data_IF_363471710296
#
_entry.id   IF_363471710296
#
_cell.length_a   1.000
_cell.length_b   1.000
_cell.length_c   1.000
_cell.angle_alpha   90.00
_cell.angle_beta   90.00
_cell.angle_gamma   90.00
#
_symmetry.space_group_name_H-M   'P 1'
#
loop_
_entity.id
_entity.type
_entity.pdbx_description
1 polymer ?
#
# COMPACT_ATOMS: atom_id res chain seq x y z
N UNK A 1 -2.73 -54.92 16.05
CA UNK A 1 -2.18 -54.10 16.52
C UNK A 1 -2.38 -52.48 15.73
N UNK A 2 -3.22 -51.98 15.41
CA UNK A 2 -4.05 -51.83 14.07
C UNK A 2 -3.65 -50.17 14.24
N UNK A 3 -2.71 -49.88 12.95
CA UNK A 3 -1.85 -48.46 12.36
C UNK A 3 -2.63 -48.21 12.07
N UNK A 4 -3.99 -48.31 12.01
CA UNK A 4 -5.22 -47.34 10.88
C UNK A 4 -5.68 -46.33 11.49
N UNK A 5 -5.80 -45.73 12.53
CA UNK A 5 -5.90 -44.87 13.66
C UNK A 5 -5.61 -43.30 13.56
N UNK A 6 -4.20 -42.97 12.91
CA UNK A 6 -3.72 -42.36 12.77
C UNK A 6 -3.98 -41.30 11.77
N UNK A 7 -4.59 -41.66 10.59
CA UNK A 7 -4.94 -40.84 9.56
C UNK A 7 -6.36 -39.95 9.55
N UNK A 8 -6.98 -39.95 10.74
CA UNK A 8 -8.38 -39.36 10.87
C UNK A 8 -8.54 -38.49 11.47
N UNK A 9 -7.44 -37.87 11.48
CA UNK A 9 -7.03 -36.54 12.35
C UNK A 9 -5.89 -35.33 11.74
N UNK A 10 -5.88 -35.93 10.63
CA UNK A 10 -5.14 -34.49 9.49
C UNK A 10 -6.34 -33.91 9.08
N UNK A 11 -7.41 -34.05 8.89
CA UNK A 11 -8.44 -32.64 8.68
C UNK A 11 -8.50 -31.81 9.31
N UNK A 12 -8.76 -32.20 10.74
CA UNK A 12 -8.94 -31.35 11.75
C UNK A 12 -7.45 -30.39 12.33
N UNK A 13 -6.56 -30.92 11.89
CA UNK A 13 -5.55 -29.68 11.89
C UNK A 13 -5.50 -28.67 10.29
N UNK A 14 -6.06 -29.04 9.74
CA UNK A 14 -6.28 -28.10 8.26
C UNK A 14 -7.42 -27.15 8.54
N UNK A 15 -8.52 -27.44 9.08
CA UNK A 15 -9.18 -26.69 9.68
C UNK A 15 -8.75 -26.05 11.06
N UNK A 16 -8.17 -25.81 12.00
CA UNK A 16 -7.63 -25.21 12.24
C UNK A 16 -6.27 -23.63 12.28
N UNK A 17 -5.98 -24.30 10.86
CA UNK A 17 -5.32 -23.05 10.38
C UNK A 17 -5.82 -21.85 9.78
N UNK A 18 -7.20 -22.36 9.28
CA UNK A 18 -8.29 -21.28 8.67
C UNK A 18 -8.37 -20.16 9.70
N UNK A 19 -9.13 -20.11 11.06
CA UNK A 19 -9.15 -18.88 11.95
C UNK A 19 -7.80 -18.07 12.23
N UNK A 20 -6.93 -18.79 12.27
CA UNK A 20 -5.46 -18.08 12.66
C UNK A 20 -5.03 -17.61 11.12
N UNK A 21 -4.98 -18.17 9.88
CA UNK A 21 -4.90 -17.30 9.15
C UNK A 21 -5.45 -15.82 8.54
N UNK A 22 -7.01 -15.94 9.08
CA UNK A 22 -7.87 -14.77 8.75
C UNK A 22 -7.45 -13.56 9.83
N UNK A 23 -7.22 -14.17 11.35
CA UNK A 23 -6.63 -12.93 12.07
C UNK A 23 -5.17 -12.63 11.65
N UNK A 24 -4.34 -13.41 11.37
CA UNK A 24 -3.07 -12.78 10.69
C UNK A 24 -3.27 -11.44 9.37
N UNK A 25 -3.85 -12.20 9.24
CA UNK A 25 -4.64 -10.68 7.74
C UNK A 25 -5.45 -10.00 8.22
N UNK A 26 -6.07 -10.08 9.13
CA UNK A 26 -6.57 -8.83 10.04
C UNK A 26 -5.43 -7.86 10.21
N UNK A 27 -4.40 -8.40 10.98
CA UNK A 27 -3.44 -7.80 11.56
C UNK A 27 -2.66 -7.47 10.73
N UNK A 28 -2.31 -7.77 9.32
CA UNK A 28 -1.79 -7.14 8.16
C UNK A 28 -1.74 -6.43 7.42
N UNK A 29 -3.56 -6.83 7.35
CA UNK A 29 -4.24 -5.32 6.56
C UNK A 29 -4.29 -3.94 7.43
N UNK A 30 -4.50 -4.03 9.07
CA UNK A 30 -4.55 -2.98 9.52
C UNK A 30 -2.81 -1.91 9.21
N UNK A 31 -2.16 -3.34 9.66
CA UNK A 31 -0.41 -2.59 9.63
C UNK A 31 -0.44 -2.11 7.59
N UNK A 32 -0.66 -2.41 6.93
CA UNK A 32 -0.42 -2.19 5.31
C UNK A 32 -1.24 -0.46 5.78
N UNK A 33 -2.72 -0.57 5.72
CA UNK A 33 -3.36 0.77 5.46
C UNK A 33 -2.61 1.62 6.68
N UNK A 34 -2.16 1.03 7.70
CA UNK A 34 -1.80 2.14 8.73
C UNK A 34 -0.73 2.80 7.73
N UNK A 35 0.80 1.94 7.68
CA UNK A 35 1.27 2.42 6.92
C UNK A 35 0.74 3.04 5.11
N UNK A 36 0.00 2.79 4.56
CA UNK A 36 -0.33 4.12 3.54
C UNK A 36 -1.19 5.42 3.99
N UNK A 37 -1.93 5.17 5.19
CA UNK A 37 -2.36 6.62 5.83
C UNK A 37 -0.96 7.19 6.00
N UNK A 38 0.12 6.74 6.98
CA UNK A 38 1.13 7.35 7.11
C UNK A 38 1.59 7.93 5.98
N UNK A 39 2.17 7.35 5.20
CA UNK A 39 2.54 7.64 4.01
C UNK A 39 1.89 8.68 2.84
N UNK A 40 0.50 8.82 2.90
CA UNK A 40 -0.22 9.71 2.33
C UNK A 40 -0.20 11.21 3.29
N UNK A 41 -0.10 10.88 4.43
CA UNK A 41 0.35 12.35 5.46
C UNK A 41 1.50 12.56 5.11
N UNK A 42 2.87 11.80 5.19
CA UNK A 42 4.26 12.13 5.15
C UNK A 42 4.12 13.15 3.52
N UNK A 43 2.91 12.57 2.71
CA UNK A 43 3.27 13.26 0.85
C UNK A 43 2.28 14.31 1.20
N UNK A 44 1.51 14.69 2.07
CA UNK A 44 0.67 16.17 2.76
C UNK A 44 1.25 16.94 2.97
N UNK A 45 2.45 16.81 3.50
CA UNK A 45 3.64 17.44 4.60
C UNK A 45 4.92 17.80 3.94
N UNK A 46 5.04 17.06 2.71
CA UNK A 46 6.18 17.38 2.09
C UNK A 46 7.14 16.21 2.71
N UNK A 47 6.93 15.87 3.10
CA UNK A 47 8.08 14.91 4.52
C UNK A 47 8.58 13.55 3.38
N UNK A 48 9.30 13.75 2.16
CA UNK A 48 10.03 12.92 1.36
C UNK A 48 10.86 12.07 1.81
N UNK A 49 11.78 12.56 3.09
CA UNK A 49 12.48 11.22 3.72
C UNK A 49 11.49 10.25 4.19
N UNK A 50 10.44 10.54 4.95
CA UNK A 50 9.85 9.82 5.55
C UNK A 50 9.01 9.34 4.74
N UNK A 51 8.64 9.56 3.91
CA UNK A 51 7.82 8.86 2.17
C UNK A 51 8.82 7.37 1.85
N UNK A 52 10.05 8.10 1.82
CA UNK A 52 10.97 7.15 1.29
C UNK A 52 11.57 5.72 2.32
N UNK A 53 10.59 5.97 3.43
CA UNK A 53 11.08 4.50 4.23
C UNK A 53 10.12 3.77 3.77
N UNK A 54 9.14 3.83 3.31
CA UNK A 54 7.53 2.92 3.00
C UNK A 54 7.89 2.18 1.94
N UNK A 55 8.94 2.35 1.38
CA UNK A 55 9.08 1.73 0.34
C UNK A 55 10.57 0.66 0.03
N UNK A 56 10.10 -0.73 -0.92
CA UNK A 56 11.11 -1.24 -1.00
C UNK A 56 12.06 -1.39 -2.24
N UNK A 57 12.79 -1.17 -2.33
CA UNK A 57 13.51 -1.04 -3.82
C UNK A 57 14.32 -2.19 -4.28
N UNK A 58 14.44 -2.12 -5.70
CA UNK A 58 13.58 -1.19 -6.86
C UNK A 58 11.93 -0.94 -6.59
N UNK A 59 11.57 0.33 -6.68
CA UNK A 59 9.98 0.44 -6.87
C UNK A 59 9.63 1.12 -7.85
N UNK A 60 8.61 0.73 -8.25
CA UNK A 60 7.70 0.72 -9.65
C UNK A 60 6.33 2.00 -9.66
N UNK A 61 6.66 2.61 -10.30
CA UNK A 61 5.27 3.44 -10.83
C UNK A 61 4.77 3.82 -11.94
N UNK A 62 3.13 3.76 -12.03
CA UNK A 62 2.74 3.80 -13.36
C UNK A 62 1.82 5.28 -12.89
N UNK A 63 2.16 6.22 -13.32
CA UNK A 63 1.56 7.46 -13.09
C UNK A 63 1.15 8.37 -14.13
N UNK A 64 0.31 9.92 -14.03
CA UNK A 64 0.31 10.18 -15.21
C UNK A 64 1.21 11.29 -15.28
N UNK A 65 1.92 11.05 -14.88
CA UNK A 65 3.63 11.89 -14.69
C UNK A 65 4.82 10.69 -15.88
N UNK A 66 4.06 9.95 -16.20
CA UNK A 66 4.97 8.83 -16.53
C UNK A 66 5.35 7.47 -16.24
N UNK A 67 5.77 6.73 -16.74
CA UNK A 67 6.15 5.24 -15.95
C UNK A 67 7.87 5.69 -15.57
N UNK A 68 7.86 5.09 -14.21
CA UNK A 68 9.24 5.14 -13.82
C UNK A 68 9.49 4.24 -12.85
N UNK A 69 10.69 3.40 -13.13
CA UNK A 69 11.63 2.40 -12.54
C UNK A 69 12.80 3.08 -11.02
N UNK A 70 12.59 3.09 -10.10
CA UNK A 70 13.04 4.33 -8.85
C UNK A 70 13.67 2.75 -8.60
N UNK A 71 15.27 3.17 -8.24
CA UNK A 71 16.00 1.92 -8.01
C UNK A 71 17.06 2.17 -6.52
N UNK A 72 16.38 3.24 -5.83
CA UNK A 72 17.27 3.72 -4.36
C UNK A 72 16.24 4.58 -3.98
N UNK A 73 16.54 5.50 -3.05
CA UNK A 73 15.89 6.27 -1.60
C UNK A 73 15.66 7.48 -2.39
N UNK A 74 17.19 8.23 -3.32
CA UNK A 74 17.42 9.62 -3.79
C UNK A 74 16.36 9.48 -5.18
N UNK A 75 16.28 8.61 -5.86
CA UNK A 75 16.07 8.60 -6.96
C UNK A 75 13.91 8.96 -6.47
N UNK A 76 13.48 8.00 -5.51
CA UNK A 76 12.37 8.20 -5.27
C UNK A 76 12.08 9.56 -4.33
N UNK A 77 13.08 10.15 -4.00
CA UNK A 77 12.70 11.74 -3.13
C UNK A 77 12.60 12.50 -4.39
N UNK A 78 13.06 12.07 -5.51
CA UNK A 78 13.04 13.58 -6.39
C UNK A 78 12.22 13.48 -7.25
N UNK A 79 11.19 11.64 -7.65
CA UNK A 79 10.26 11.27 -8.27
C UNK A 79 9.17 12.33 -7.02
N UNK A 80 9.34 12.06 -5.92
CA UNK A 80 8.19 13.09 -4.83
C UNK A 80 8.06 14.13 -4.91
N UNK A 81 9.01 14.94 -5.02
CA UNK A 81 9.46 16.36 -5.33
C UNK A 81 8.53 16.73 -6.24
N UNK A 82 8.51 15.94 -7.61
CA UNK A 82 8.06 16.23 -8.94
C UNK A 82 6.21 15.84 -8.83
N UNK A 83 5.91 15.05 -8.12
CA UNK A 83 5.19 14.31 -8.09
C UNK A 83 4.26 15.42 -7.19
N UNK A 84 4.43 16.04 -6.09
CA UNK A 84 3.96 16.66 -5.08
C UNK A 84 4.19 18.53 -5.65
N UNK A 85 4.45 18.61 -6.99
CA UNK A 85 4.98 20.20 -7.62
C UNK A 85 3.22 20.78 -7.24
N UNK A 86 3.32 21.82 -7.55
CA UNK A 86 2.37 22.67 -7.91
C UNK A 86 1.51 22.31 -8.93
N UNK A 87 2.65 21.87 -10.39
CA UNK A 87 2.43 21.93 -11.47
C UNK A 87 1.73 20.20 -11.40
N UNK A 88 2.01 19.21 -10.78
CA UNK A 88 1.48 18.04 -11.03
C UNK A 88 0.15 18.03 -10.54
N UNK A 89 -0.26 18.15 -9.46
CA UNK A 89 -1.18 18.12 -8.20
C UNK A 89 -2.07 19.24 -7.95
N UNK A 90 -1.86 20.51 -8.70
CA UNK A 90 -2.13 21.69 -8.48
C UNK A 90 -2.04 22.55 -7.58
N UNK A 91 -1.93 23.50 -7.43
CA UNK A 91 -1.76 24.84 -6.91
C UNK A 91 -2.73 24.64 -5.47
N UNK A 92 -4.22 24.29 -5.33
CA UNK A 92 -5.10 24.50 -4.90
C UNK A 92 -5.12 23.19 -3.48
N UNK A 93 -4.16 21.98 -4.28
CA UNK A 93 -4.38 21.12 -3.27
C UNK A 93 -3.65 21.15 -1.68
N UNK A 94 -4.20 20.70 -1.07
CA UNK A 94 -4.38 21.08 0.59
C UNK A 94 -4.11 19.40 1.05
N UNK A 95 -4.97 18.32 0.66
CA UNK A 95 -5.04 16.80 1.70
C UNK A 95 -5.40 16.24 0.64
N UNK A 96 -5.39 14.70 1.16
CA UNK A 96 -6.10 13.76 0.48
C UNK A 96 -6.52 12.94 1.96
N UNK A 97 -7.90 12.36 1.01
CA UNK A 97 -8.17 11.14 1.89
C UNK A 97 -9.13 10.30 1.58
N UNK A 98 -8.38 8.98 2.04
CA UNK A 98 -8.66 7.30 1.74
C UNK A 98 -10.42 7.62 1.78
N UNK A 99 -10.96 7.60 0.52
CA UNK A 99 -12.40 6.95 0.73
C UNK A 99 -12.90 5.63 0.91
N UNK A 100 -12.17 4.66 0.44
CA UNK A 100 -11.88 3.11 0.14
C UNK A 100 -10.75 2.40 0.23
N UNK A 101 -10.52 1.68 1.23
CA UNK A 101 -9.62 0.61 0.90
C UNK A 101 -9.62 -0.76 0.73
N UNK A 102 -9.07 -1.75 0.05
CA UNK A 102 -9.93 -2.99 -0.45
C UNK A 102 -8.35 -3.94 -0.20
N UNK A 103 -8.09 -4.63 0.46
CA UNK A 103 -6.96 -5.11 0.27
C UNK A 103 -7.81 -6.68 -0.47
N UNK A 104 -6.60 -7.27 -0.99
CA UNK A 104 -6.49 -7.96 -2.51
C UNK A 104 -5.46 -9.33 -2.24
N UNK A 105 -4.89 -10.17 -1.37
CA UNK A 105 -4.47 -10.53 -1.00
C UNK A 105 -4.39 -12.13 -2.68
N UNK A 106 -2.50 -11.54 -2.42
CA UNK A 106 -2.49 -12.56 -4.08
C UNK A 106 -1.44 -13.77 -3.01
N UNK A 107 -0.78 -13.93 -2.10
CA UNK A 107 -0.53 -15.09 -1.52
C UNK A 107 0.29 -14.65 0.29
N UNK A 108 0.70 -15.15 1.36
CA UNK A 108 1.09 -14.61 2.64
C UNK A 108 1.92 -13.88 2.91
N UNK A 109 2.41 -13.19 1.61
CA UNK A 109 3.99 -12.54 1.71
C UNK A 109 3.98 -11.31 0.35
N UNK A 110 2.54 -11.27 -0.46
CA UNK A 110 2.07 -10.37 -1.02
C UNK A 110 0.29 -9.68 -1.09
N UNK A 111 0.45 -8.51 -1.45
CA UNK A 111 -1.02 -7.90 -1.30
C UNK A 111 -0.68 -6.49 -1.98
N UNK A 112 -2.06 -6.39 -2.77
CA UNK A 112 -2.77 -5.22 -3.37
C UNK A 112 -3.79 -4.68 -2.71
N UNK A 113 -3.53 -2.85 -1.67
CA UNK A 113 -4.11 -2.28 -1.64
C UNK A 113 -4.78 -1.11 -2.75
N UNK A 114 -6.06 -1.42 -3.15
CA UNK A 114 -6.83 -0.80 -4.12
C UNK A 114 -7.80 -0.07 -2.94
N UNK A 115 -7.08 1.32 -3.65
CA UNK A 115 -7.46 2.48 -2.80
C UNK A 115 -7.85 3.54 -3.36
N UNK A 116 -8.68 3.86 -3.15
CA UNK A 116 -9.66 5.32 -3.24
C UNK A 116 -9.74 6.00 -2.83
N UNK A 117 -9.11 7.33 -3.59
CA UNK A 117 -8.99 8.90 -2.45
C UNK A 117 -9.78 10.01 -3.07
N UNK A 118 -9.90 10.90 -2.16
CA UNK A 118 -9.96 12.22 -2.82
C UNK A 118 -9.22 12.88 -2.54
N UNK A 119 -9.26 14.44 -3.54
CA UNK A 119 -7.92 15.45 -3.41
C UNK A 119 -8.92 16.71 -2.80
N UNK A 120 -8.45 17.57 -1.97
CA UNK A 120 -9.27 18.23 -1.51
C UNK A 120 -7.94 19.90 -1.63
N UNK A 121 -8.75 21.02 -1.77
CA UNK A 121 -8.31 22.12 -1.83
C UNK A 121 -8.40 22.89 -0.28
N UNK A 122 -7.55 23.97 -0.78
CA UNK A 122 -7.64 24.84 0.65
C UNK A 122 -9.24 25.31 1.07
N UNK A 123 -9.91 25.83 0.42
CA UNK A 123 -11.15 25.78 0.88
C UNK A 123 -11.93 24.53 1.11
N UNK A 124 -11.75 23.17 1.22
CA UNK A 124 -12.07 22.08 1.13
C UNK A 124 -13.13 21.48 0.49
N UNK A 125 -12.61 22.13 -0.70
CA UNK A 125 -13.79 21.54 -1.80
C UNK A 125 -12.58 20.13 -2.53
N UNK A 126 -13.81 19.53 -2.94
CA UNK A 126 -13.40 17.96 -3.71
C UNK A 126 -12.52 18.59 -5.01
N UNK A 127 -10.92 18.60 -5.13
CA UNK A 127 -10.35 19.15 -6.63
C UNK A 127 -10.56 17.51 -7.14
N UNK A 128 -10.37 16.68 -7.02
CA UNK A 128 -10.29 15.62 -7.75
C UNK A 128 -10.31 14.09 -7.04
N UNK A 129 -11.29 13.18 -7.71
CA UNK A 129 -11.46 11.60 -7.34
C UNK A 129 -10.17 11.13 -8.06
N UNK A 130 -9.24 10.16 -7.14
CA UNK A 130 -8.31 8.74 -8.00
C UNK A 130 -8.47 7.51 -7.31
N UNK A 131 -7.95 7.07 -8.05
CA UNK A 131 -7.45 5.06 -7.81
C UNK A 131 -5.82 5.21 -7.60
N UNK A 132 -5.77 4.44 -6.45
CA UNK A 132 -4.03 3.76 -6.83
C UNK A 132 -4.34 2.15 -6.09
N UNK A 133 -3.70 1.52 -6.62
CA UNK A 133 -3.49 -0.01 -6.99
C UNK A 133 -1.67 0.08 -6.16
N UNK A 134 -1.45 0.05 -4.54
CA UNK A 134 0.02 -0.12 -4.03
C UNK A 134 0.30 -1.35 -3.88
N UNK A 135 0.99 -1.82 -4.37
CA UNK A 135 1.22 -3.48 -4.29
C UNK A 135 2.48 -3.31 -3.17
N UNK A 136 1.94 -4.10 -2.19
CA UNK A 136 3.22 -4.47 -0.87
C UNK A 136 3.40 -5.90 -1.11
N UNK A 137 4.41 -5.93 -0.38
CA UNK A 137 5.20 -7.16 -0.32
C UNK A 137 6.22 -6.99 1.23
N UNK A 138 6.01 -8.76 1.71
CA UNK A 138 6.34 -8.60 3.13
C UNK A 138 8.23 -8.96 3.23
N UNK A 139 8.66 -8.10 3.85
CA UNK A 139 10.04 -7.99 4.05
C UNK A 139 10.40 -8.21 5.05
N UNK A 140 11.96 -8.75 5.57
CA UNK A 140 12.58 -8.52 6.97
C UNK A 140 12.03 -7.62 7.54
N UNK A 141 11.70 -6.31 7.46
CA UNK A 141 11.60 -5.02 7.66
C UNK A 141 10.28 -4.93 7.90
N UNK A 142 9.27 -5.64 8.05
CA UNK A 142 7.83 -5.67 7.52
C UNK A 142 7.15 -5.10 5.96
N UNK A 143 6.06 -5.00 6.43
CA UNK A 143 5.07 -4.91 4.81
C UNK A 143 5.82 -3.29 4.53
N UNK A 144 6.48 -3.19 3.25
CA UNK A 144 6.72 -2.16 1.87
C UNK A 144 5.80 -2.16 0.61
N UNK A 145 5.60 -0.73 0.35
CA UNK A 145 5.34 -0.45 -0.87
C UNK A 145 6.43 -0.88 -1.66
N UNK A 146 6.42 -1.29 -3.49
CA UNK A 146 6.49 -2.35 -4.33
C UNK A 146 6.33 -2.05 -5.64
N UNK A 147 5.17 -1.56 -5.86
CA UNK A 147 4.76 -0.81 -6.88
C UNK A 147 3.33 0.13 -6.48
N UNK A 148 3.12 0.99 -7.88
CA UNK A 148 2.07 2.37 -7.28
C UNK A 148 1.61 2.33 -8.71
N UNK A 149 0.14 1.73 -9.38
CA UNK A 149 -0.39 1.97 -10.17
C UNK A 149 -0.90 3.21 -10.14
N UNK A 150 -1.33 4.13 -10.37
CA UNK A 150 -2.37 5.22 -10.48
C UNK A 150 -3.51 4.65 -11.99
N UNK A 151 -4.96 4.29 -11.05
CA UNK A 151 -6.01 4.10 -12.36
C UNK A 151 -6.55 5.37 -12.56
N UNK A 152 -7.15 5.93 -13.42
CA UNK A 152 -7.92 6.33 -14.40
C UNK A 152 -8.91 5.64 -14.93
#
# INVERSE_FOLDING_TARGET
>A
MNKTLFLLLLPLLAFSQHPRNMEARKKADTEMIDLLENYGKAYEYEDFESISNYFDYPTTFKAPIGNSILKDKEELIEFYKVARSPVVVGDDYWYSLYKEIKPIWINKDLCILDAFYNRYGKKYNLVTEGRALYMFRKTENGWKIFDVTIVQ
#
